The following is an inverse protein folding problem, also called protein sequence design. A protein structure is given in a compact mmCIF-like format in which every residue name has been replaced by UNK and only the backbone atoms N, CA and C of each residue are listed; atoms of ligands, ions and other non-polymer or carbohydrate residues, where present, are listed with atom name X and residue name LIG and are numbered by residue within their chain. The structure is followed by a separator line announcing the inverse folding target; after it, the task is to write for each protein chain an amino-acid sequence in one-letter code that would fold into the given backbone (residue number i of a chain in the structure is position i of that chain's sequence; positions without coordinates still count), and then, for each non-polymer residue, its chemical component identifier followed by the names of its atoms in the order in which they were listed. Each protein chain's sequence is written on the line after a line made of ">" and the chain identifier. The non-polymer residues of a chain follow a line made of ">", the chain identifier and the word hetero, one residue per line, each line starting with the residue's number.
data_IF_610500286030
#
_entry.id   IF_610500286030
#
_cell.length_a   1.000
_cell.length_b   1.000
_cell.length_c   1.000
_cell.angle_alpha   90.00
_cell.angle_beta   90.00
_cell.angle_gamma   90.00
#
_symmetry.space_group_name_H-M   'P 1'
#
loop_
_entity.id
_entity.type
_entity.pdbx_description
1 polymer ?
#
# COMPACT_ATOMS: atom_id res chain seq x y z
N UNK A 1 -3.03 -34.81 1.55
CA UNK A 1 -2.00 -33.93 2.74
C UNK A 1 -0.98 -33.07 1.58
N UNK A 2 -0.13 -33.66 0.43
CA UNK A 2 0.82 -33.18 -0.10
C UNK A 2 -0.09 -32.34 -1.06
N UNK A 3 -1.12 -33.70 -1.94
CA UNK A 3 -1.76 -33.36 -3.14
C UNK A 3 -3.10 -31.56 -2.97
N UNK A 4 -3.29 -32.13 -1.71
CA UNK A 4 -4.32 -31.31 -1.23
C UNK A 4 -3.75 -29.80 -0.91
N UNK A 5 -2.37 -29.68 -0.29
CA UNK A 5 -2.16 -28.46 -0.28
C UNK A 5 -1.32 -27.50 -1.61
N UNK A 6 -1.36 -28.86 -2.42
CA UNK A 6 -0.83 -28.27 -3.90
C UNK A 6 -2.54 -27.61 -4.45
N UNK A 7 -3.62 -28.30 -4.16
CA UNK A 7 -4.70 -28.19 -4.74
C UNK A 7 -5.23 -26.70 -4.08
N UNK A 8 -5.07 -26.57 -2.70
CA UNK A 8 -5.07 -25.04 -2.16
C UNK A 8 -3.98 -24.17 -2.73
N UNK A 9 -2.84 -24.28 -2.92
CA UNK A 9 -2.04 -23.48 -3.43
C UNK A 9 -2.45 -22.80 -5.12
N UNK A 10 -3.04 -24.04 -5.77
CA UNK A 10 -3.36 -23.71 -7.19
C UNK A 10 -4.68 -22.66 -7.19
N UNK A 11 -5.31 -22.37 -5.90
CA UNK A 11 -6.42 -21.26 -6.42
C UNK A 11 -5.39 -19.87 -6.32
N UNK A 12 -5.15 -19.51 -7.04
CA UNK A 12 -4.21 -18.58 -7.36
C UNK A 12 -4.20 -17.10 -6.84
N UNK A 13 -5.70 -16.53 -6.27
CA UNK A 13 -5.82 -16.08 -5.31
C UNK A 13 -4.93 -15.86 -3.81
N UNK A 14 -4.30 -16.93 -3.56
CA UNK A 14 -3.62 -16.92 -2.82
C UNK A 14 -1.98 -16.65 -2.99
N UNK A 15 -1.59 -17.31 -4.10
CA UNK A 15 -0.27 -17.11 -4.07
C UNK A 15 0.14 -15.46 -4.69
N UNK A 16 -0.99 -14.68 -5.33
CA UNK A 16 -1.05 -13.46 -5.55
C UNK A 16 -1.03 -12.92 -3.99
N UNK A 17 -1.45 -13.02 -3.05
CA UNK A 17 -1.69 -12.62 -1.88
C UNK A 17 -0.67 -12.83 -1.21
N UNK A 18 0.00 -14.06 -1.57
CA UNK A 18 1.17 -14.48 -0.44
C UNK A 18 2.74 -13.64 -1.04
N UNK A 19 2.40 -13.19 -2.76
CA UNK A 19 3.64 -12.46 -3.20
C UNK A 19 3.36 -10.86 -2.41
N UNK A 20 2.27 -10.70 -2.22
CA UNK A 20 2.25 -9.32 -2.28
C UNK A 20 2.18 -8.85 -0.78
N UNK A 21 1.90 -9.57 0.14
CA UNK A 21 2.55 -9.21 1.54
C UNK A 21 3.68 -9.85 2.03
N UNK A 22 4.40 -10.85 1.00
CA UNK A 22 6.36 -10.59 1.50
C UNK A 22 6.69 -9.41 0.55
N UNK A 23 6.61 -9.02 -0.64
CA UNK A 23 7.15 -7.74 -1.04
C UNK A 23 6.57 -6.88 -0.08
N UNK A 24 5.19 -6.74 0.04
CA UNK A 24 5.41 -5.52 1.09
C UNK A 24 5.76 -5.21 2.19
N UNK A 25 6.38 -6.41 2.61
CA UNK A 25 7.14 -6.50 4.09
C UNK A 25 8.42 -5.59 3.81
N UNK A 26 8.83 -6.97 2.71
CA UNK A 26 9.91 -6.17 2.30
C UNK A 26 10.53 -4.86 1.75
N UNK A 27 9.38 -4.05 1.29
CA UNK A 27 9.77 -2.78 0.69
C UNK A 27 9.64 -2.32 1.86
N UNK A 28 8.60 -2.17 2.78
CA UNK A 28 8.46 -1.65 4.41
C UNK A 28 10.19 -1.57 5.06
N UNK A 29 11.06 -2.97 4.90
CA UNK A 29 12.27 -2.93 5.49
C UNK A 29 13.09 -1.66 5.00
N UNK A 30 12.66 -1.73 3.49
CA UNK A 30 14.09 -0.89 2.82
C UNK A 30 13.61 0.81 3.02
N UNK A 31 12.22 0.81 2.92
CA UNK A 31 12.06 2.17 3.38
C UNK A 31 11.79 2.59 4.61
N UNK A 32 11.96 2.07 5.38
CA UNK A 32 12.67 2.38 7.44
C UNK A 32 14.06 2.42 6.99
N UNK A 33 14.49 1.98 6.62
CA UNK A 33 16.12 1.66 6.62
C UNK A 33 16.87 3.10 6.07
N UNK A 34 15.96 3.32 4.77
CA UNK A 34 15.70 4.59 4.30
C UNK A 34 15.88 6.06 4.74
N UNK A 35 14.92 5.94 5.92
CA UNK A 35 14.35 6.52 6.97
C UNK A 35 15.11 6.46 8.23
N UNK A 36 15.87 5.85 8.85
CA UNK A 36 16.43 5.76 9.91
C UNK A 36 18.04 5.57 9.29
N UNK A 37 18.76 5.37 8.33
CA UNK A 37 19.72 5.55 8.01
C UNK A 37 20.53 6.35 7.26
N UNK A 38 19.05 6.87 6.62
CA UNK A 38 19.63 8.34 5.81
C UNK A 38 19.55 10.01 6.41
N UNK A 39 17.74 9.75 6.55
CA UNK A 39 16.99 11.28 6.70
C UNK A 39 17.07 11.46 7.78
N UNK A 40 16.82 10.22 9.29
CA UNK A 40 17.04 10.79 10.48
C UNK A 40 18.46 11.28 10.43
N UNK A 41 19.47 10.73 10.51
CA UNK A 41 21.14 11.39 10.67
C UNK A 41 20.84 12.70 10.18
N UNK A 42 20.26 13.09 8.55
CA UNK A 42 19.91 14.06 7.72
C UNK A 42 19.80 15.23 8.75
N UNK A 43 18.50 15.02 9.60
CA UNK A 43 17.27 15.58 9.94
C UNK A 43 18.37 16.29 11.61
N UNK A 44 19.09 15.25 11.98
CA UNK A 44 19.75 15.12 13.72
C UNK A 44 20.99 15.91 13.67
N UNK A 45 21.84 16.64 12.19
CA UNK A 45 22.80 17.25 11.86
C UNK A 45 21.99 18.80 11.71
N UNK A 46 20.77 18.70 10.77
CA UNK A 46 20.16 20.33 10.84
C UNK A 46 19.35 21.05 12.06
N UNK A 47 18.71 20.33 13.20
CA UNK A 47 18.01 20.03 13.94
C UNK A 47 18.47 19.32 15.47
N UNK A 48 19.62 19.51 15.23
CA UNK A 48 19.86 18.74 16.41
C UNK A 48 19.44 17.08 16.99
N UNK A 49 20.07 16.41 18.02
CA UNK A 49 19.12 15.09 18.24
C UNK A 49 17.97 15.85 19.10
N UNK A 50 16.72 15.21 18.45
CA UNK A 50 15.79 15.59 19.10
C UNK A 50 15.40 14.17 20.09
N UNK A 51 16.05 14.31 21.69
CA UNK A 51 16.17 13.30 22.22
C UNK A 51 14.60 13.88 23.65
N UNK A 52 13.69 13.39 23.69
CA UNK A 52 12.67 13.04 24.33
C UNK A 52 12.83 12.42 25.44
N UNK A 53 13.67 11.16 25.62
CA UNK A 53 13.69 9.94 25.74
C UNK A 53 14.11 9.91 27.36
N UNK A 54 14.38 11.72 28.02
CA UNK A 54 14.75 11.74 29.34
C UNK A 54 13.70 12.70 29.86
N UNK A 55 12.33 12.46 29.46
CA UNK A 55 10.83 13.04 29.91
C UNK A 55 10.27 12.43 30.95
N UNK A 56 10.51 11.98 31.83
CA UNK A 56 9.32 11.11 32.54
C UNK A 56 8.81 11.40 33.77
N UNK A 57 7.83 10.85 34.39
CA UNK A 57 6.98 11.05 35.29
C UNK A 57 7.04 9.86 36.49
N UNK A 58 7.12 9.85 37.50
CA UNK A 58 6.96 8.37 38.21
C UNK A 58 5.50 9.34 39.32
N UNK A 59 4.40 8.50 38.83
CA UNK A 59 3.33 8.06 39.95
C UNK A 59 3.22 6.92 40.71
N UNK A 60 3.22 6.57 41.86
CA UNK A 60 2.84 5.19 42.62
C UNK A 60 3.79 4.10 42.00
N UNK A 61 5.15 4.09 42.35
CA UNK A 61 6.19 3.25 41.32
C UNK A 61 5.94 2.70 40.25
N UNK A 62 5.31 3.70 39.28
CA UNK A 62 5.11 3.14 37.84
C UNK A 62 6.09 4.78 37.07
N UNK A 63 6.60 4.24 36.66
CA UNK A 63 7.56 5.51 35.58
C UNK A 63 6.72 5.37 34.17
N UNK A 64 6.44 6.33 33.96
CA UNK A 64 5.51 7.14 32.49
C UNK A 64 6.88 7.74 31.71
N UNK A 65 6.79 7.02 30.85
CA UNK A 65 8.14 7.56 29.94
C UNK A 65 7.23 8.20 28.62
N UNK A 66 6.72 9.58 29.04
CA UNK A 66 5.86 9.72 27.80
C UNK A 66 7.03 10.38 26.72
N UNK A 67 8.39 10.88 27.25
CA UNK A 67 9.41 11.39 26.45
C UNK A 67 9.66 10.59 24.90
N UNK A 68 9.47 8.96 25.43
CA UNK A 68 9.75 8.32 24.42
C UNK A 68 8.39 7.89 23.17
N UNK A 69 7.32 7.90 23.89
CA UNK A 69 6.16 8.06 22.95
C UNK A 69 6.27 9.12 22.08
N UNK A 70 7.02 10.61 22.35
CA UNK A 70 6.93 11.88 21.48
C UNK A 70 7.96 11.30 20.52
N UNK A 71 8.97 10.85 20.93
CA UNK A 71 10.22 10.56 20.26
C UNK A 71 9.32 9.60 18.83
N UNK A 72 8.90 8.41 19.59
CA UNK A 72 7.88 7.13 18.17
C UNK A 72 7.18 8.48 17.46
N UNK A 73 6.01 9.30 18.16
CA UNK A 73 5.73 9.71 17.28
C UNK A 73 6.59 10.68 16.21
N UNK A 74 7.52 11.21 16.42
CA UNK A 74 8.13 12.45 15.67
C UNK A 74 8.75 11.28 14.48
N UNK A 75 9.19 10.30 14.86
CA UNK A 75 9.95 9.13 14.00
C UNK A 75 8.94 8.78 12.93
N UNK A 76 7.76 8.45 13.43
CA UNK A 76 6.70 8.25 12.54
C UNK A 76 6.43 9.14 11.38
N UNK A 77 6.20 10.34 12.10
CA UNK A 77 5.75 11.56 11.05
C UNK A 77 6.76 11.94 9.89
N UNK A 78 7.88 11.84 10.57
CA UNK A 78 9.33 11.43 9.47
C UNK A 78 9.46 10.89 8.50
N UNK A 79 9.30 9.32 8.54
CA UNK A 79 9.11 8.26 7.88
C UNK A 79 7.97 8.10 7.06
N UNK A 80 6.24 9.06 7.50
CA UNK A 80 5.55 8.74 6.69
C UNK A 80 5.60 10.32 5.54
N UNK A 81 6.51 11.05 6.30
CA UNK A 81 6.77 12.65 4.73
C UNK A 81 7.59 12.03 4.21
N UNK A 82 8.56 11.28 4.50
CA UNK A 82 9.64 10.62 3.36
C UNK A 82 9.04 9.83 2.91
N UNK A 83 8.23 8.58 2.75
CA UNK A 83 7.48 7.92 1.94
C UNK A 83 6.71 8.00 0.96
N UNK A 84 5.71 9.31 1.90
CA UNK A 84 5.00 10.41 0.90
C UNK A 84 5.63 10.95 -0.28
N UNK A 85 6.99 11.54 0.41
CA UNK A 85 7.37 12.64 -1.11
C UNK A 85 8.42 11.91 -1.50
N UNK A 86 8.91 10.72 -1.28
CA UNK A 86 10.01 9.78 -2.06
C UNK A 86 9.49 9.02 -2.89
N UNK A 87 8.44 8.13 -2.60
CA UNK A 87 7.49 7.31 -3.36
C UNK A 87 6.44 7.64 -3.83
N UNK A 88 5.52 7.68 -2.98
CA UNK A 88 3.95 8.25 -3.24
C UNK A 88 3.88 9.56 -4.20
N UNK A 89 4.76 10.48 -3.99
CA UNK A 89 4.48 11.58 -5.13
C UNK A 89 5.40 11.08 -6.46
N UNK A 90 6.52 10.55 -6.60
CA UNK A 90 7.10 10.18 -8.38
C UNK A 90 6.65 8.92 -8.52
N UNK A 91 5.93 8.33 -7.70
CA UNK A 91 5.12 7.31 -8.56
C UNK A 91 3.48 7.82 -9.25
N UNK A 92 3.17 8.79 -7.98
CA UNK A 92 1.83 9.38 -9.08
C UNK A 92 2.15 10.12 -9.93
N UNK A 93 3.47 10.89 -9.95
CA UNK A 93 3.55 11.95 -10.74
C UNK A 93 3.91 10.94 -12.11
N UNK A 94 4.57 9.96 -12.11
CA UNK A 94 4.87 8.46 -12.94
C UNK A 94 3.82 7.67 -13.55
N UNK A 95 2.83 7.71 -12.90
CA UNK A 95 1.54 7.27 -13.19
C UNK A 95 0.30 7.96 -13.96
N UNK A 96 0.61 8.95 -14.06
CA UNK A 96 0.46 10.46 -14.34
C UNK A 96 0.72 10.74 -15.74
N UNK A 97 1.62 10.46 -15.93
CA UNK A 97 2.70 10.54 -17.22
C UNK A 97 2.86 9.25 -18.00
N UNK A 98 2.09 7.95 -17.18
CA UNK A 98 1.81 7.13 -17.61
C UNK A 98 0.77 6.54 -18.22
N UNK A 99 -0.19 7.54 -18.18
CA UNK A 99 -1.38 7.65 -18.90
C UNK A 99 -1.72 7.67 -20.03
N UNK A 100 -1.21 5.77 -19.96
CA UNK A 100 -1.77 5.39 -21.88
C UNK A 100 -2.31 3.71 -21.41
N UNK A 101 -2.28 3.59 -20.11
CA UNK A 101 -3.16 2.44 -19.72
C UNK A 101 -4.59 3.24 -19.49
N UNK A 102 -5.62 2.21 -20.33
CA UNK A 102 -7.34 2.19 -20.32
C UNK A 102 -7.69 1.85 -19.00
N UNK A 103 -8.37 2.72 -18.50
CA UNK A 103 -9.20 2.49 -17.13
C UNK A 103 -9.02 0.74 -16.99
N UNK A 104 -8.40 0.63 -15.58
CA UNK A 104 -8.70 -0.94 -14.89
C UNK A 104 -9.83 -1.00 -15.14
N UNK A 105 -10.15 -2.23 -16.29
CA UNK A 105 -11.40 -3.09 -16.63
C UNK A 105 -12.84 -2.16 -16.82
N UNK A 106 -12.73 -2.04 -17.97
CA UNK A 106 -14.85 -1.04 -18.09
C UNK A 106 -15.44 -1.86 -17.04
N UNK A 107 -15.77 -1.63 -16.15
CA UNK A 107 -16.62 -1.94 -15.27
C UNK A 107 -17.75 -2.53 -16.17
N UNK A 108 -17.42 -4.12 -15.05
CA UNK A 108 -18.21 -5.26 -16.15
C UNK A 108 -19.50 -5.35 -15.76
N UNK A 109 -20.29 -5.20 -16.37
CA UNK A 109 -22.04 -5.16 -16.61
C UNK A 109 -21.94 -6.66 -16.93
N UNK A 110 -23.29 -6.94 -16.42
CA UNK A 110 -24.11 -9.04 -16.69
C UNK A 110 -25.08 -8.36 -17.75
N UNK A 111 -24.93 -9.56 -19.01
CA UNK A 111 -25.49 -8.98 -20.40
C UNK A 111 -26.82 -9.53 -20.06
N UNK A 112 -27.82 -8.98 -20.28
CA UNK A 112 -29.19 -9.48 -19.76
C UNK A 112 -29.66 -10.44 -20.46
N UNK A 113 -29.33 -10.80 -21.52
CA UNK A 113 -29.48 -11.92 -21.94
C UNK A 113 -28.47 -13.08 -22.02
N UNK A 114 -27.81 -13.28 -22.01
CA UNK A 114 -26.26 -14.48 -22.01
C UNK A 114 -25.93 -14.35 -20.22
N UNK A 115 -25.97 -13.47 -19.77
CA UNK A 115 -25.20 -13.43 -18.21
C UNK A 115 -23.98 -13.46 -18.26
N UNK A 116 -23.15 -12.93 -19.42
CA UNK A 116 -21.69 -13.17 -19.64
C UNK A 116 -21.48 -11.48 -19.34
N UNK A 117 -20.17 -11.62 -18.38
CA UNK A 117 -19.38 -9.88 -18.46
C UNK A 117 -19.14 -9.27 -19.46
N UNK A 118 -19.89 -7.93 -19.81
CA UNK A 118 -19.28 -7.68 -20.94
C UNK A 118 -18.86 -5.70 -20.40
N UNK A 119 -18.50 -4.99 -20.97
CA UNK A 119 -18.29 -3.81 -20.89
C UNK A 119 -19.12 -2.80 -20.22
N UNK A 120 -19.36 -2.36 -19.93
CA UNK A 120 -20.52 -0.86 -19.40
C UNK A 120 -20.85 0.03 -20.65
N UNK A 121 -19.80 -0.03 -21.63
CA UNK A 121 -20.09 0.90 -22.90
C UNK A 121 -20.48 0.22 -24.09
N UNK A 122 -20.59 -0.94 -24.06
CA UNK A 122 -21.06 -2.12 -25.14
C UNK A 122 -22.38 -2.19 -25.45
N UNK A 123 -22.51 -1.42 -26.76
CA UNK A 123 -23.95 -1.73 -27.35
C UNK A 123 -24.27 -2.85 -27.95
N UNK A 124 -23.23 -3.70 -27.93
CA UNK A 124 -23.76 -5.52 -28.37
C UNK A 124 -22.85 -6.12 -27.47
N UNK A 125 -23.28 -7.27 -27.16
CA UNK A 125 -22.53 -8.09 -26.46
C UNK A 125 -21.44 -9.66 -27.44
N UNK A 126 -20.52 -9.52 -27.10
CA UNK A 126 -19.75 -9.99 -27.30
C UNK A 126 -19.59 -11.49 -27.63
N UNK A 127 -20.97 -12.08 -26.69
CA UNK A 127 -20.86 -13.30 -26.76
C UNK A 127 -22.17 -14.44 -27.51
N UNK A 128 -22.87 -13.23 -27.10
CA UNK A 128 -24.72 -13.90 -27.64
C UNK A 128 -25.18 -12.83 -28.86
N UNK A 129 -24.09 -11.78 -29.15
CA UNK A 129 -24.29 -10.80 -30.19
C UNK A 129 -25.59 -9.89 -29.73
N UNK A 130 -26.39 -9.83 -28.63
CA UNK A 130 -27.70 -9.54 -28.89
C UNK A 130 -27.31 -7.72 -28.05
N UNK A 131 -28.28 -6.83 -28.66
CA UNK A 131 -28.03 -5.90 -29.01
C UNK A 131 -28.41 -5.49 -26.97
N UNK A 132 -27.66 -4.09 -26.42
CA UNK A 132 -27.47 -4.45 -25.09
C UNK A 132 -27.53 -2.55 -24.49
N UNK A 133 -28.23 -2.27 -24.12
CA UNK A 133 -28.37 -0.56 -23.30
C UNK A 133 -27.26 -0.36 -23.00
N UNK A 134 -26.31 0.68 -23.39
CA UNK A 134 -25.12 1.20 -22.07
C UNK A 134 -25.81 1.99 -21.24
N UNK A 135 -25.61 1.38 -20.07
CA UNK A 135 -25.89 1.98 -18.55
C UNK A 135 -25.11 3.22 -18.27
#
# INVERSE_FOLDING_TARGET
>A
MLNDFKAFLLRGNVVDLAIAVVIGAAFGAVVLALVEDLITPLIAMIFGKPDFAALDFTINDSTFRYGDFINKVFTFVTIATAVFFLVVVPVNALMQRAKKEPPPDPALQKCPQCLSDIPIGARRCAFCTSEVAAA
#
